data_IF_452079434992
#
_entry.id   IF_452079434992
#
_cell.length_a   1.000
_cell.length_b   1.000
_cell.length_c   1.000
_cell.angle_alpha   90.00
_cell.angle_beta   90.00
_cell.angle_gamma   90.00
#
_symmetry.space_group_name_H-M   'P 1'
#
loop_
_entity.id
_entity.type
_entity.pdbx_description
1 polymer ?
#
# COMPACT_ATOMS: atom_id res chain seq x y z
N UNK A 1 3.41 -5.72 -14.19
CA UNK A 1 3.20 -6.12 -13.22
C UNK A 1 1.40 -6.80 -12.71
N UNK A 2 0.85 -5.40 -13.16
CA UNK A 2 -0.89 -5.90 -12.69
C UNK A 2 -1.29 -7.43 -13.51
N UNK A 3 -0.68 -7.67 -14.43
CA UNK A 3 -1.82 -9.09 -14.69
C UNK A 3 -1.26 -10.56 -13.97
N UNK A 4 0.51 -10.53 -13.31
CA UNK A 4 1.05 -11.48 -12.81
C UNK A 4 0.28 -11.47 -11.45
N UNK A 5 -0.14 -10.59 -10.49
CA UNK A 5 -0.72 -9.97 -9.57
C UNK A 5 -2.39 -10.35 -9.28
N UNK A 6 -2.90 -10.06 -10.67
CA UNK A 6 -4.24 -10.31 -11.04
C UNK A 6 -4.17 -11.96 -11.05
N UNK A 7 -3.36 -12.71 -11.42
CA UNK A 7 -3.30 -14.26 -12.04
C UNK A 7 -3.33 -15.16 -10.64
N UNK A 8 -2.10 -14.52 -10.12
CA UNK A 8 -2.26 -14.75 -8.68
C UNK A 8 -3.19 -14.85 -7.43
N UNK A 9 -3.74 -13.90 -7.70
CA UNK A 9 -4.96 -13.39 -6.44
C UNK A 9 -6.09 -13.85 -7.04
N UNK A 10 -6.70 -14.06 -8.21
CA UNK A 10 -7.51 -15.32 -8.63
C UNK A 10 -7.48 -16.61 -7.92
N UNK A 11 -6.02 -16.86 -8.62
CA UNK A 11 -5.54 -18.28 -8.00
C UNK A 11 -6.14 -18.79 -6.92
N UNK A 12 -5.39 -17.69 -5.99
CA UNK A 12 -5.96 -17.97 -4.29
C UNK A 12 -7.07 -17.59 -3.68
N UNK A 13 -8.19 -16.81 -4.90
CA UNK A 13 -9.59 -16.65 -4.68
C UNK A 13 -10.27 -18.23 -4.92
N UNK A 14 -10.18 -18.53 -6.44
CA UNK A 14 -10.24 -20.06 -6.72
C UNK A 14 -9.96 -21.03 -5.68
N UNK A 15 -9.08 -21.17 -5.03
CA UNK A 15 -8.48 -22.34 -4.30
C UNK A 15 -9.34 -21.98 -3.17
N UNK A 16 -9.63 -20.78 -2.47
CA UNK A 16 -9.98 -20.63 -0.89
C UNK A 16 -11.07 -20.61 -0.91
N UNK A 17 -12.27 -19.92 -1.77
CA UNK A 17 -13.47 -19.37 -1.83
C UNK A 17 -14.45 -20.38 -1.40
N UNK A 18 -15.38 -20.36 -0.56
CA UNK A 18 -16.73 -21.44 -0.11
C UNK A 18 -17.52 -21.13 -0.80
N UNK A 19 -18.80 -22.19 -0.86
CA UNK A 19 -19.83 -22.09 -1.76
C UNK A 19 -20.74 -20.54 -1.63
N UNK A 20 -20.72 -19.73 -0.68
CA UNK A 20 -21.34 -18.53 -0.32
C UNK A 20 -20.69 -17.60 -0.84
N UNK A 21 -19.12 -17.66 -1.77
CA UNK A 21 -18.39 -16.62 -2.09
C UNK A 21 -19.29 -16.59 -3.50
N UNK A 22 -19.20 -15.25 -4.26
CA UNK A 22 -19.64 -15.09 -5.38
C UNK A 22 -18.80 -15.70 -6.33
N UNK A 23 -19.45 -15.79 -7.59
CA UNK A 23 -18.60 -16.15 -9.09
C UNK A 23 -17.81 -14.57 -9.51
N UNK A 24 -16.16 -14.89 -9.35
CA UNK A 24 -15.97 -13.86 -10.39
C UNK A 24 -15.02 -14.49 -11.52
N UNK A 25 -14.89 -13.37 -12.21
CA UNK A 25 -13.52 -13.87 -13.86
C UNK A 25 -12.21 -13.03 -13.22
N UNK A 26 -11.40 -12.17 -12.33
CA UNK A 26 -10.15 -11.77 -11.92
C UNK A 26 -10.49 -11.67 -10.38
N UNK A 27 -8.82 -11.33 -10.38
CA UNK A 27 -8.04 -11.27 -9.11
C UNK A 27 -8.54 -10.15 -8.11
N UNK A 28 -8.68 -9.27 -8.99
CA UNK A 28 -9.20 -7.67 -8.10
C UNK A 28 -10.33 -7.56 -6.98
N UNK A 29 -9.47 -6.61 -6.08
CA UNK A 29 -9.84 -6.68 -5.24
C UNK A 29 -10.31 -8.37 -4.43
N UNK A 30 -9.44 -9.37 -4.72
CA UNK A 30 -9.21 -10.41 -3.52
C UNK A 30 -7.87 -10.45 -2.66
N UNK A 31 -6.84 -11.29 -2.95
CA UNK A 31 -5.84 -11.57 -2.18
C UNK A 31 -4.61 -9.99 -1.79
N UNK A 32 -4.67 -9.48 -2.81
CA UNK A 32 -3.69 -7.80 -2.40
C UNK A 32 -4.98 -7.08 -1.28
N UNK A 33 -5.92 -7.55 -1.11
CA UNK A 33 -7.19 -6.47 -0.27
C UNK A 33 -7.30 -7.32 1.18
N UNK A 34 -6.27 -8.02 1.53
CA UNK A 34 -6.05 -8.73 3.04
C UNK A 34 -5.56 -8.54 3.64
N UNK A 35 -5.69 -8.39 4.95
CA UNK A 35 -4.89 -8.22 6.41
C UNK A 35 -2.98 -9.39 5.97
N UNK A 36 -3.48 -10.67 5.88
CA UNK A 36 -2.77 -11.42 5.77
C UNK A 36 -1.64 -11.26 3.91
N UNK A 37 -2.07 -10.47 3.53
CA UNK A 37 -1.19 -9.77 2.33
C UNK A 37 -0.38 -8.43 2.16
N UNK A 38 -0.63 -7.52 3.26
CA UNK A 38 -0.42 -6.52 4.11
C UNK A 38 0.63 -6.99 4.80
N UNK A 39 0.72 -8.10 5.90
CA UNK A 39 1.62 -9.16 6.60
C UNK A 39 2.62 -9.22 5.90
N UNK A 40 2.59 -10.23 4.62
CA UNK A 40 3.40 -10.74 3.78
C UNK A 40 4.55 -9.82 3.36
N UNK A 41 3.81 -8.73 2.43
CA UNK A 41 4.47 -7.39 1.79
C UNK A 41 5.44 -7.09 2.83
N UNK A 42 5.02 -6.27 3.71
CA UNK A 42 6.07 -5.93 4.78
C UNK A 42 6.71 -6.85 5.58
N UNK A 43 6.32 -8.14 5.82
CA UNK A 43 7.51 -8.92 6.53
C UNK A 43 8.65 -9.22 5.45
N UNK A 44 8.17 -9.64 3.81
CA UNK A 44 8.82 -9.97 2.86
C UNK A 44 9.93 -8.62 2.31
N UNK A 45 8.99 -7.53 2.74
CA UNK A 45 10.04 -6.02 2.69
C UNK A 45 11.19 -6.27 3.57
N UNK A 46 10.92 -6.02 4.74
CA UNK A 46 12.00 -6.35 5.64
C UNK A 46 12.73 -6.99 5.53
N UNK A 47 12.52 -8.48 5.08
CA UNK A 47 13.57 -9.76 5.15
C UNK A 47 14.25 -8.81 3.84
N UNK A 48 13.52 -8.95 2.79
CA UNK A 48 14.39 -8.18 1.68
C UNK A 48 15.43 -6.94 1.69
N UNK A 49 15.11 -6.33 2.99
CA UNK A 49 15.66 -5.28 3.30
C UNK A 49 17.27 -5.27 3.52
N UNK A 50 16.78 -6.53 4.92
CA UNK A 50 18.21 -6.84 5.82
C UNK A 50 19.09 -7.93 4.49
N UNK A 51 18.45 -8.80 4.06
CA UNK A 51 19.39 -9.61 3.17
C UNK A 51 20.10 -8.80 1.92
N UNK A 52 19.42 -8.21 1.09
CA UNK A 52 19.89 -7.23 0.37
C UNK A 52 20.00 -5.89 0.37
N UNK A 53 20.43 -5.37 1.44
CA UNK A 53 20.86 -4.33 2.02
C UNK A 53 20.34 -3.05 1.16
N UNK A 54 21.29 -2.11 1.09
CA UNK A 54 20.74 -0.76 0.26
C UNK A 54 20.45 -0.99 -1.24
N UNK A 55 20.55 -2.00 -2.37
CA UNK A 55 19.82 -2.18 -3.13
C UNK A 55 18.40 -2.98 -3.32
N UNK A 56 18.52 -3.48 -2.07
CA UNK A 56 17.10 -3.88 -1.53
C UNK A 56 16.00 -2.88 -1.15
N UNK A 57 16.66 -1.75 -0.31
CA UNK A 57 15.97 -0.97 0.20
C UNK A 57 16.01 -0.06 -1.16
N UNK A 58 16.23 0.58 -2.36
CA UNK A 58 16.30 1.47 -3.79
C UNK A 58 15.31 0.79 -4.12
N UNK A 59 15.74 -0.54 -4.14
CA UNK A 59 14.08 -1.31 -5.17
C UNK A 59 12.92 -1.68 -4.63
N UNK A 60 12.71 -1.35 -3.26
CA UNK A 60 11.55 -1.32 -2.04
C UNK A 60 11.02 -0.38 -2.62
N UNK A 61 12.19 0.87 -2.26
CA UNK A 61 11.80 2.77 -2.27
C UNK A 61 11.06 3.06 -3.60
N UNK A 62 12.18 2.49 -4.89
CA UNK A 62 11.75 2.94 -6.41
C UNK A 62 10.60 2.06 -6.73
N UNK A 63 9.45 1.32 -6.05
CA UNK A 63 8.77 0.66 -6.67
C UNK A 63 7.02 1.42 -5.53
N UNK A 64 7.82 1.81 -4.40
CA UNK A 64 6.59 2.30 -3.47
C UNK A 64 6.69 3.92 -4.07
N UNK A 65 7.87 4.79 -4.57
CA UNK A 65 7.91 5.58 -4.88
C UNK A 65 6.59 5.89 -6.04
N UNK A 66 6.47 4.64 -7.08
CA UNK A 66 6.21 4.90 -8.53
C UNK A 66 4.54 4.98 -8.07
N UNK A 67 4.39 3.86 -7.05
CA UNK A 67 2.65 3.65 -6.75
C UNK A 67 2.28 5.08 -6.13
N UNK A 68 2.85 5.64 -5.14
CA UNK A 68 2.49 6.69 -4.75
C UNK A 68 2.29 8.14 -5.73
N UNK A 69 3.43 8.43 -6.76
CA UNK A 69 3.46 9.31 -7.55
C UNK A 69 2.50 8.98 -8.21
N UNK A 70 2.24 8.02 -8.95
CA UNK A 70 1.06 7.37 -10.32
C UNK A 70 -0.20 7.51 -9.34
N UNK A 71 -0.66 7.33 -7.61
CA UNK A 71 -1.42 7.43 -7.35
C UNK A 71 -2.08 8.98 -6.74
N UNK A 72 -1.06 9.35 -6.03
CA UNK A 72 -1.62 10.92 -5.75
C UNK A 72 -1.52 11.95 -6.66
N UNK A 73 -0.21 11.65 -8.03
CA UNK A 73 -0.82 12.35 -9.18
C UNK A 73 -1.32 12.18 -10.39
N UNK A 74 -2.20 10.88 -10.11
CA UNK A 74 -2.76 10.71 -11.28
C UNK A 74 -3.75 11.54 -12.45
N UNK A 75 -3.97 12.45 -12.65
CA UNK A 75 -4.43 13.75 -13.20
C UNK A 75 -3.52 14.18 -13.47
N UNK A 76 -2.30 14.47 -13.12
CA UNK A 76 -1.16 14.69 -13.46
C UNK A 76 -0.49 14.03 -14.41
N UNK A 77 -0.45 13.34 -14.20
CA UNK A 77 0.68 12.20 -15.00
C UNK A 77 -0.63 11.16 -16.01
N UNK A 78 -1.74 11.35 -16.04
CA UNK A 78 -2.37 11.17 -17.05
C UNK A 78 -2.02 11.68 -18.54
N UNK A 79 -1.84 12.98 -18.60
CA UNK A 79 -1.44 14.08 -19.60
C UNK A 79 0.13 13.99 -19.71
N UNK A 80 0.69 13.63 -19.14
CA UNK A 80 2.67 13.37 -19.33
C UNK A 80 2.78 11.82 -19.81
N UNK A 81 3.20 11.62 -20.61
CA UNK A 81 3.31 10.50 -21.27
C UNK A 81 4.65 10.25 -21.09
N UNK A 82 4.91 10.14 -20.03
CA UNK A 82 5.83 9.61 -19.30
C UNK A 82 6.53 9.00 -18.40
N UNK A 83 6.60 7.66 -18.71
CA UNK A 83 6.94 6.93 -17.31
C UNK A 83 7.76 7.30 -16.83
N UNK A 84 9.17 7.41 -18.04
CA UNK A 84 9.89 7.55 -17.85
C UNK A 84 10.30 8.92 -16.71
N UNK A 85 9.61 10.21 -16.44
CA UNK A 85 9.60 10.92 -16.06
C UNK A 85 9.07 10.66 -14.49
N UNK A 86 8.33 9.57 -14.21
CA UNK A 86 7.66 9.02 -12.83
C UNK A 86 8.77 8.37 -12.59
N UNK A 87 9.49 7.05 -13.26
CA UNK A 87 10.50 6.44 -13.13
C UNK A 87 11.71 7.34 -12.70
N UNK A 88 12.11 8.76 -13.25
CA UNK A 88 12.97 9.04 -12.95
C UNK A 88 13.10 10.05 -11.71
N UNK A 89 11.70 10.55 -11.22
CA UNK A 89 11.73 10.93 -9.86
C UNK A 89 11.26 10.14 -9.43
N UNK A 90 10.71 8.58 -9.08
CA UNK A 90 10.59 7.46 -8.17
C UNK A 90 12.22 7.39 -7.62
N UNK A 91 13.33 6.85 -8.68
CA UNK A 91 14.55 6.53 -8.52
C UNK A 91 15.24 7.86 -8.26
N UNK A 92 15.01 8.78 -8.26
CA UNK A 92 16.24 10.32 -7.69
C UNK A 92 15.32 10.33 -6.38
N UNK A 93 14.06 10.03 -6.16
CA UNK A 93 13.38 10.40 -4.86
C UNK A 93 14.22 9.41 -3.22
N UNK A 94 13.90 7.99 -4.39
CA UNK A 94 14.55 6.62 -3.74
C UNK A 94 15.87 6.66 -3.31
N UNK A 95 16.71 6.97 -4.10
CA UNK A 95 18.36 7.27 -3.86
C UNK A 95 18.27 8.02 -2.90
N UNK A 96 17.90 9.50 -2.68
CA UNK A 96 17.63 10.72 -1.91
C UNK A 96 17.40 10.29 -0.71
N UNK A 97 16.33 9.45 -0.72
CA UNK A 97 15.58 8.69 1.17
C UNK A 97 16.93 7.64 1.33
N UNK A 98 17.03 6.97 0.39
CA UNK A 98 18.26 5.56 1.31
C UNK A 98 19.68 7.03 1.29
N UNK A 99 20.17 7.38 0.53
CA UNK A 99 21.01 8.55 0.85
C UNK A 99 21.14 8.77 2.14
N UNK A 100 20.38 9.80 2.55
CA UNK A 100 19.46 9.96 4.57
C UNK A 100 18.99 9.41 5.18
N UNK A 101 18.48 7.91 4.70
CA UNK A 101 18.70 7.07 6.19
C UNK A 101 19.85 6.08 6.31
N UNK A 102 20.74 6.19 5.34
CA UNK A 102 22.20 5.45 5.75
C UNK A 102 23.32 6.54 6.42
N UNK A 103 22.64 7.74 6.64
CA UNK A 103 23.44 8.49 7.60
C UNK A 103 23.29 8.07 9.25
N UNK A 104 24.15 8.23 9.81
CA UNK A 104 24.21 7.97 11.41
C UNK A 104 23.36 9.13 11.84
N UNK A 105 21.78 8.31 12.90
CA UNK A 105 21.07 8.71 13.59
C UNK A 105 20.12 9.60 12.53
N UNK A 106 20.12 8.98 11.44
CA UNK A 106 19.28 9.37 10.63
C UNK A 106 18.05 8.59 9.93
N UNK A 107 18.03 7.49 10.84
CA UNK A 107 16.91 6.27 10.66
C UNK A 107 17.05 4.94 9.69
N UNK A 108 18.06 4.39 9.28
CA UNK A 108 18.07 3.20 8.94
C UNK A 108 18.29 2.31 10.00
N UNK A 109 18.35 2.84 11.46
CA UNK A 109 18.72 1.83 12.89
C UNK A 109 17.18 2.57 13.91
N UNK A 110 16.08 3.26 12.76
CA UNK A 110 15.16 3.68 13.30
C UNK A 110 14.42 2.79 15.11
N UNK A 111 14.07 1.84 14.29
CA UNK A 111 13.44 1.03 15.38
C UNK A 111 13.73 -0.41 16.06
N UNK A 112 15.41 -0.40 15.26
CA UNK A 112 15.90 -1.58 15.38
C UNK A 112 17.64 -1.39 15.39
N UNK A 113 18.18 -1.48 16.29
CA UNK A 113 19.84 -0.61 16.71
C UNK A 113 20.47 -1.51 16.47
N UNK A 114 20.57 -3.32 16.74
CA UNK A 114 21.52 -4.38 16.70
C UNK A 114 22.27 -4.23 15.28
N UNK A 115 23.36 -4.49 15.35
CA UNK A 115 23.71 -4.69 14.15
C UNK A 115 23.10 -5.64 12.89
N UNK A 116 23.09 -5.57 11.89
CA UNK A 116 22.64 -5.99 11.17
C UNK A 116 21.08 -6.02 10.86
N UNK A 117 20.22 -4.99 11.69
CA UNK A 117 18.85 -4.92 11.60
C UNK A 117 18.68 -3.81 11.34
N UNK A 118 19.85 -3.03 10.03
CA UNK A 118 19.32 -2.21 8.80
C UNK A 118 18.26 -2.14 8.19
N UNK A 119 17.39 -0.96 8.22
CA UNK A 119 16.26 -0.90 7.40
C UNK A 119 15.00 -2.09 7.90
N UNK A 120 14.93 -3.12 8.88
CA UNK A 120 14.09 -3.78 9.23
C UNK A 120 12.76 -3.72 9.15
N UNK A 121 13.07 -2.26 9.89
CA UNK A 121 11.55 -1.11 10.11
C UNK A 121 10.82 -0.98 8.48
N UNK A 122 11.37 -1.38 7.81
CA UNK A 122 10.63 -0.64 6.04
C UNK A 122 9.37 -1.28 5.84
N UNK A 123 9.50 -2.53 6.29
CA UNK A 123 8.24 -3.05 6.27
C UNK A 123 6.97 -2.87 7.03
N UNK A 124 7.37 -2.11 8.06
CA UNK A 124 6.24 -1.54 8.70
C UNK A 124 5.53 -0.71 7.94
N UNK A 125 5.81 0.22 7.54
CA UNK A 125 4.91 1.57 6.86
C UNK A 125 4.24 0.46 5.22
N UNK A 126 4.65 -0.43 5.04
CA UNK A 126 4.03 -1.08 3.49
C UNK A 126 3.13 -1.67 4.49
N UNK A 127 3.29 -2.31 5.36
CA UNK A 127 1.79 -2.88 5.86
C UNK A 127 1.34 -2.09 6.46
N UNK A 128 1.59 -0.99 7.37
CA UNK A 128 0.57 -0.08 7.93
C UNK A 128 -0.20 0.61 6.54
N UNK A 129 0.74 1.00 5.77
CA UNK A 129 0.51 1.53 4.07
C UNK A 129 -0.77 0.56 3.72
N UNK A 130 -1.10 -0.88 3.15
CA UNK A 130 -1.62 -1.23 2.48
C UNK A 130 -3.17 -1.56 3.59
N UNK A 131 -2.57 -1.84 4.85
CA UNK A 131 -4.03 -1.95 5.79
C UNK A 131 -5.02 -0.73 5.84
N UNK A 132 -4.10 0.37 5.73
CA UNK A 132 -4.98 1.66 5.25
C UNK A 132 -6.05 1.77 4.29
N UNK A 133 -5.41 1.54 3.18
CA UNK A 133 -5.81 1.42 2.09
C UNK A 133 -6.68 0.51 1.88
N UNK A 134 -7.16 -0.76 2.39
CA UNK A 134 -8.08 -1.58 2.47
C UNK A 134 -8.96 -1.36 3.27
N UNK A 135 -8.39 -0.73 4.55
CA UNK A 135 -9.91 0.01 5.49
C UNK A 135 -10.17 1.12 4.91
N UNK A 136 -9.66 1.94 3.88
CA UNK A 136 -10.04 3.05 2.66
C UNK A 136 -11.48 2.56 1.99
N UNK A 137 -10.97 1.03 1.27
CA UNK A 137 -11.80 0.44 0.28
C UNK A 137 -13.09 -0.19 0.90
N UNK A 138 -13.17 -0.84 2.51
CA UNK A 138 -13.88 -1.56 3.52
C UNK A 138 -14.77 -0.14 3.58
N UNK A 139 -14.67 1.08 3.26
CA UNK A 139 -15.65 1.99 3.54
C UNK A 139 -16.32 2.84 2.55
N UNK A 140 -15.91 1.58 1.08
CA UNK A 140 -16.20 1.98 0.01
C UNK A 140 -17.68 1.09 -0.16
N UNK A 141 -18.69 1.57 -0.67
CA UNK A 141 -19.91 0.93 -1.69
C UNK A 141 -19.65 -0.94 -1.39
N UNK A 142 -18.12 -0.90 -2.12
CA UNK A 142 -17.72 -2.11 -2.48
C UNK A 142 -17.59 -3.16 -1.20
N UNK A 143 -17.10 -2.67 -0.17
CA UNK A 143 -15.85 -3.21 1.08
C UNK A 143 -15.03 -3.77 0.44
N UNK A 144 -14.26 -4.66 1.33
CA UNK A 144 -13.16 -5.20 1.01
C UNK A 144 -12.83 -6.88 1.80
N UNK A 145 -12.71 -7.63 1.21
CA UNK A 145 -12.68 -8.70 2.02
C UNK A 145 -10.80 -8.87 3.27
N UNK A 146 -10.91 -7.95 3.95
CA UNK A 146 -9.93 -7.59 4.37
C UNK A 146 -9.35 -8.92 5.81
N UNK A 147 -10.47 -9.15 5.99
CA UNK A 147 -10.59 -10.22 7.23
C UNK A 147 -9.86 -11.82 6.90
N UNK A 148 -10.20 -12.18 5.38
CA UNK A 148 -9.37 -13.30 4.67
C UNK A 148 -7.86 -13.94 5.74
N UNK A 149 -8.37 -14.58 5.80
CA UNK A 149 -8.86 -15.74 5.39
C UNK A 149 -9.92 -16.19 6.39
N UNK A 150 -9.72 -15.67 7.09
CA UNK A 150 -11.51 -15.62 8.26
C UNK A 150 -12.72 -15.75 7.75
N UNK A 151 -13.22 -16.71 7.58
CA UNK A 151 -14.56 -16.75 6.98
C UNK A 151 -16.08 -15.98 8.17
N UNK A 152 -16.43 -15.08 7.26
CA UNK A 152 -17.62 -14.64 8.21
C UNK A 152 -18.76 -15.17 7.37
N UNK A 153 -19.85 -15.96 8.33
CA UNK A 153 -20.32 -16.94 7.72
C UNK A 153 -20.11 -17.74 6.86
N UNK A 154 -21.06 -17.64 5.54
CA UNK A 154 -21.12 -18.73 4.69
C UNK A 154 -19.99 -18.35 3.44
N UNK A 155 -19.11 -16.83 3.61
CA UNK A 155 -18.07 -16.40 2.71
C UNK A 155 -16.77 -16.43 3.50
N UNK A 156 -15.76 -16.81 2.87
CA UNK A 156 -14.42 -16.77 2.94
C UNK A 156 -14.09 -15.25 2.70
N UNK A 157 -14.43 -15.19 1.40
CA UNK A 157 -13.87 -13.66 1.09
C UNK A 157 -15.02 -12.67 1.06
N UNK A 158 -15.45 -12.34 2.37
CA UNK A 158 -16.44 -11.45 2.85
C UNK A 158 -16.18 -9.98 2.65
N UNK A 159 -16.83 -8.79 2.06
CA UNK A 159 -16.15 -7.54 1.75
C UNK A 159 -16.68 -7.33 3.14
N UNK A 160 -15.83 -6.88 3.77
CA UNK A 160 -16.00 -6.28 5.29
C UNK A 160 -16.39 -4.61 5.14
N UNK A 161 -17.46 -4.18 5.72
CA UNK A 161 -17.37 -2.58 5.42
C UNK A 161 -18.75 -2.13 6.49
N UNK A 162 -18.56 -0.71 6.68
CA UNK A 162 -19.88 -0.16 7.87
C UNK A 162 -21.00 -0.52 7.12
N UNK A 163 -22.37 -0.29 7.94
CA UNK A 163 -23.50 -0.10 7.98
C UNK A 163 -23.89 0.71 6.42
N UNK A 164 -24.78 0.28 5.65
CA UNK A 164 -24.94 0.92 4.35
C UNK A 164 -24.46 2.55 4.39
N UNK A 165 -25.61 2.67 5.13
CA UNK A 165 -25.55 4.47 5.45
C UNK A 165 -24.18 5.25 5.32
N UNK A 166 -23.56 4.77 5.86
CA UNK A 166 -22.08 5.56 6.18
C UNK A 166 -21.24 5.15 5.29
N UNK A 167 -21.29 4.30 3.92
CA UNK A 167 -20.59 3.91 3.05
C UNK A 167 -20.79 4.91 1.76
N UNK A 168 -19.34 5.18 0.88
CA UNK A 168 -19.10 6.25 -0.07
C UNK A 168 -19.09 5.55 -1.36
N UNK A 169 -19.49 6.26 -2.54
CA UNK A 169 -19.04 5.08 -3.57
C UNK A 169 -17.79 6.28 -4.25
N UNK A 170 -16.39 5.17 -4.35
CA UNK A 170 -15.37 5.78 -5.47
C UNK A 170 -15.62 6.48 -6.15
N UNK A 171 -14.70 7.38 -6.65
CA UNK A 171 -14.47 8.45 -7.80
C UNK A 171 -15.51 9.60 -7.42
N UNK A 172 -16.90 9.75 -5.95
CA UNK A 172 -17.56 10.83 -5.85
C UNK A 172 -17.18 12.14 -5.65
N UNK A 173 -18.23 13.06 -5.46
CA UNK A 173 -18.27 14.13 -5.40
C UNK A 173 -17.42 14.55 -4.26
N UNK A 174 -17.84 13.97 -3.35
CA UNK A 174 -17.72 14.04 -1.95
C UNK A 174 -15.95 13.83 -1.79
N UNK A 175 -15.84 12.18 -2.25
CA UNK A 175 -14.26 12.14 -2.18
C UNK A 175 -13.75 12.96 -3.13
N UNK A 176 -13.70 13.67 -4.11
CA UNK A 176 -12.96 13.97 -4.67
C UNK A 176 -12.93 15.66 -4.46
N UNK A 177 -14.08 16.38 -3.77
CA UNK A 177 -13.61 17.64 -3.18
C UNK A 177 -13.22 17.94 -2.23
N UNK A 178 -14.06 16.86 -1.38
CA UNK A 178 -13.37 16.97 0.58
C UNK A 178 -12.83 16.28 0.99
N UNK A 179 -13.04 14.71 0.64
CA UNK A 179 -11.71 13.48 1.34
C UNK A 179 -10.38 13.83 1.04
N UNK A 180 -10.31 13.92 -0.55
CA UNK A 180 -9.07 14.11 -1.29
C UNK A 180 -8.15 15.47 -0.51
N UNK A 181 -8.46 16.42 -0.68
CA UNK A 181 -8.16 17.56 -0.35
C UNK A 181 -7.85 17.48 1.87
N UNK A 182 -8.57 17.00 1.83
CA UNK A 182 -8.42 16.84 3.32
C UNK A 182 -7.47 16.29 3.88
N UNK A 183 -7.31 14.87 3.14
CA UNK A 183 -6.26 13.73 3.52
C UNK A 183 -5.07 14.26 2.72
N UNK A 184 -4.59 15.23 1.73
CA UNK A 184 -3.66 16.03 1.49
C UNK A 184 -3.07 16.69 2.06
N UNK A 185 -3.71 17.25 3.11
CA UNK A 185 -3.32 18.83 3.82
C UNK A 185 -3.10 17.82 5.26
N UNK A 186 -3.81 16.83 5.32
CA UNK A 186 -3.47 15.85 7.03
C UNK A 186 -1.85 15.31 6.62
N UNK A 187 -2.33 15.13 5.54
CA UNK A 187 -0.81 13.79 4.94
C UNK A 187 0.79 15.26 5.21
N UNK A 188 0.65 16.51 4.48
CA UNK A 188 1.41 17.49 4.77
C UNK A 188 1.68 18.28 5.46
N UNK A 189 0.62 18.11 6.71
CA UNK A 189 1.01 18.61 8.05
C UNK A 189 1.31 17.80 9.03
N UNK A 190 1.15 15.99 8.24
CA UNK A 190 1.76 15.10 9.59
C UNK A 190 3.02 14.89 8.86
N UNK A 191 3.60 15.26 7.74
CA UNK A 191 5.24 15.05 7.32
C UNK A 191 5.89 16.38 7.69
N UNK A 192 4.98 17.81 7.64
CA UNK A 192 5.56 19.13 8.47
C UNK A 192 6.40 18.46 9.65
N UNK A 193 5.12 18.07 10.61
CA UNK A 193 5.55 17.69 11.76
C UNK A 193 6.38 16.68 11.74
N UNK A 194 6.64 15.37 11.64
CA UNK A 194 7.48 14.69 11.25
C UNK A 194 9.25 15.03 11.13
N UNK A 195 9.05 16.23 10.28
CA UNK A 195 10.37 16.97 9.84
C UNK A 195 10.38 17.86 11.18
N UNK A 196 10.09 18.30 12.21
CA UNK A 196 10.14 19.50 13.15
C UNK A 196 10.05 20.79 12.49
N UNK A 197 9.03 20.96 11.39
CA UNK A 197 9.36 21.80 10.72
C UNK A 197 8.09 22.74 11.75
N UNK A 198 7.00 22.19 12.05
CA UNK A 198 5.74 22.87 12.91
C UNK A 198 5.92 22.32 13.95
#
# INVERSE_FOLDING_TARGET
>A
MCEIVDKLSYAVYKATKKQGDPRRSGGHRTLTHTWLWAVLLGGGASVLAIVGGRWAVLAILFVHMVLAIEGLLWRAARGSSSDVLVWLLAATSAWIIAGVLDKPGNGADWLFSEPGQEYLWLGLPILLGALVHDIGDALTVSGCPILWPIPVGRKRWYPVGPPKAMRFRAGSWVELRVLMPVFMVLGGVGAAAALNVI
#
